data_IF_224102426487
#
_entry.id   IF_224102426487
#
_cell.length_a   1.000
_cell.length_b   1.000
_cell.length_c   1.000
_cell.angle_alpha   90.00
_cell.angle_beta   90.00
_cell.angle_gamma   90.00
#
_symmetry.space_group_name_H-M   'P 1'
#
loop_
_entity.id
_entity.type
_entity.pdbx_description
1 polymer ?
#
# COMPACT_ATOMS: atom_id res chain seq x y z
N UNK A 1 -6.92 -19.40 -7.80
CA UNK A 1 -6.91 -18.34 -6.39
C UNK A 1 -7.55 -17.84 -6.16
N UNK A 2 -7.65 -17.60 -4.35
CA UNK A 2 -8.04 -16.55 -4.20
C UNK A 2 -8.25 -14.71 -4.38
N UNK A 3 -9.20 -14.41 -4.69
CA UNK A 3 -9.07 -12.64 -4.71
C UNK A 3 -8.48 -11.98 -4.39
N UNK A 4 -8.59 -11.96 -2.80
CA UNK A 4 -7.63 -11.83 -1.81
C UNK A 4 -6.41 -11.84 -2.13
N UNK A 5 -6.08 -12.91 -2.47
CA UNK A 5 -4.19 -13.57 -2.10
C UNK A 5 -3.95 -12.71 -3.57
N UNK A 6 -4.41 -12.84 -4.88
CA UNK A 6 -4.64 -12.12 -6.06
C UNK A 6 -4.17 -10.09 -5.76
N UNK A 7 -5.28 -9.81 -5.11
CA UNK A 7 -4.47 -8.56 -4.72
C UNK A 7 -3.95 -8.30 -4.45
N UNK A 8 -3.15 -9.07 -2.92
CA UNK A 8 -2.29 -8.98 -2.10
C UNK A 8 -1.11 -9.10 -2.87
N UNK A 9 -0.98 -10.03 -3.56
CA UNK A 9 0.37 -10.80 -4.35
C UNK A 9 0.51 -9.83 -5.21
N UNK A 10 -0.50 -8.44 -6.42
CA UNK A 10 -0.44 -7.71 -7.32
C UNK A 10 -0.21 -6.63 -6.52
N UNK A 11 -0.20 -6.18 -4.97
CA UNK A 11 -0.20 -4.79 -4.68
C UNK A 11 -1.07 -3.66 -4.91
N UNK A 12 -2.13 -4.54 -5.64
CA UNK A 12 -2.68 -3.07 -6.67
C UNK A 12 -3.97 -2.58 -5.73
N UNK A 13 -4.26 -1.50 -6.46
CA UNK A 13 -5.79 -0.97 -4.96
C UNK A 13 -6.54 -1.65 -5.87
N UNK A 14 -7.78 -0.96 -5.37
CA UNK A 14 -8.63 -1.89 -5.76
C UNK A 14 -9.41 -1.52 -6.96
N UNK A 15 -9.49 -0.33 -7.49
CA UNK A 15 -9.64 0.95 -8.69
C UNK A 15 -8.87 -0.09 -10.27
N UNK A 16 -7.81 -0.39 -9.29
CA UNK A 16 -6.34 -0.60 -10.80
C UNK A 16 -6.57 -2.12 -10.77
N UNK A 17 -7.02 -3.22 -9.61
CA UNK A 17 -7.58 -4.42 -9.73
C UNK A 17 -8.63 -4.56 -10.79
N UNK A 18 -9.48 -3.89 -10.36
CA UNK A 18 -11.30 -3.66 -11.20
C UNK A 18 -10.78 -3.38 -12.74
N UNK A 19 -9.70 -2.63 -13.09
CA UNK A 19 -9.26 -2.04 -14.17
C UNK A 19 -8.65 -2.92 -14.77
N UNK A 20 -7.23 -3.98 -13.71
CA UNK A 20 -6.98 -4.84 -14.74
C UNK A 20 -7.68 -6.07 -14.94
N UNK A 21 -8.88 -6.25 -14.42
CA UNK A 21 -9.46 -7.55 -14.93
C UNK A 21 -10.67 -7.43 -15.32
N UNK A 22 -10.91 -6.03 -15.80
CA UNK A 22 -12.07 -5.30 -16.65
C UNK A 22 -13.43 -6.02 -16.19
N UNK A 23 -13.50 -6.11 -15.06
CA UNK A 23 -14.61 -6.28 -13.99
C UNK A 23 -15.11 -5.17 -13.50
N UNK A 24 -15.19 -4.07 -14.22
CA UNK A 24 -16.16 -2.63 -13.49
C UNK A 24 -17.60 -2.95 -13.06
N UNK A 25 -18.23 -4.03 -13.85
CA UNK A 25 -19.71 -4.37 -13.36
C UNK A 25 -20.05 -4.92 -12.56
N UNK A 26 -18.57 -5.75 -12.10
CA UNK A 26 -18.65 -7.00 -10.46
C UNK A 26 -17.93 -5.93 -9.59
N UNK A 27 -18.06 -4.73 -9.57
CA UNK A 27 -17.30 -3.73 -8.50
C UNK A 27 -17.69 -3.94 -7.13
N UNK A 28 -19.31 -3.79 -7.10
CA UNK A 28 -20.11 -3.49 -5.91
C UNK A 28 -19.66 -5.11 -5.06
N UNK A 29 -19.74 -6.32 -6.36
CA UNK A 29 -20.07 -7.61 -5.49
C UNK A 29 -18.94 -8.05 -4.75
N UNK A 30 -17.38 -7.19 -5.40
CA UNK A 30 -16.46 -7.76 -5.33
C UNK A 30 -15.79 -6.66 -3.83
N UNK A 31 -16.41 -5.31 -3.88
CA UNK A 31 -16.29 -4.88 -2.77
C UNK A 31 -16.88 -5.47 -1.42
N UNK A 32 -18.00 -6.34 -1.48
CA UNK A 32 -19.03 -6.43 -0.38
C UNK A 32 -18.56 -8.17 0.05
N UNK A 33 -17.32 -8.41 -0.72
CA UNK A 33 -16.99 -9.92 -0.59
C UNK A 33 -15.43 -9.41 0.06
N UNK A 34 -14.73 -8.47 -0.03
CA UNK A 34 -13.82 -7.95 0.73
C UNK A 34 -14.11 -7.42 2.26
N UNK A 35 -15.25 -6.30 2.14
CA UNK A 35 -16.00 -6.15 3.07
C UNK A 35 -16.43 -7.23 4.40
N UNK A 36 -16.97 -8.65 3.72
CA UNK A 36 -17.59 -9.82 4.12
C UNK A 36 -16.01 -10.53 4.78
N UNK A 37 -14.80 -10.27 4.12
CA UNK A 37 -13.66 -10.72 4.30
C UNK A 37 -12.85 -10.06 6.06
N UNK A 38 -13.01 -8.83 5.61
CA UNK A 38 -12.87 -7.74 7.21
C UNK A 38 -13.63 -8.26 7.94
N UNK A 39 -14.47 -8.10 7.88
CA UNK A 39 -15.53 -8.33 9.16
C UNK A 39 -15.54 -9.92 10.01
N UNK A 40 -15.38 -10.98 9.05
CA UNK A 40 -15.19 -11.87 9.45
C UNK A 40 -13.95 -12.06 10.27
N UNK A 41 -12.88 -11.71 9.90
CA UNK A 41 -11.28 -11.81 10.33
C UNK A 41 -11.52 -10.88 11.29
N UNK A 42 -12.03 -9.92 11.53
CA UNK A 42 -11.53 -8.25 12.54
C UNK A 42 -13.02 -9.36 13.92
N UNK A 43 -13.69 -9.25 13.47
CA UNK A 43 -14.58 -9.97 15.05
C UNK A 43 -14.17 -11.91 14.99
N UNK A 44 -14.12 -12.36 14.36
CA UNK A 44 -13.16 -13.78 14.91
C UNK A 44 -11.93 -14.57 15.27
N UNK A 45 -10.99 -13.55 14.82
CA UNK A 45 -9.84 -13.56 15.39
C UNK A 45 -9.60 -12.26 16.70
N UNK A 46 -9.03 -13.28 17.91
CA UNK A 46 -9.32 -12.32 18.93
C UNK A 46 -7.30 -11.12 18.79
N UNK A 47 -7.27 -10.09 18.88
CA UNK A 47 -6.48 -9.34 18.68
C UNK A 47 -4.81 -9.95 19.76
N UNK A 48 -5.12 -10.79 20.78
CA UNK A 48 -3.76 -11.22 21.18
C UNK A 48 -3.49 -12.95 20.27
N UNK A 49 -4.47 -13.18 19.07
CA UNK A 49 -3.72 -13.85 18.59
C UNK A 49 -3.64 -13.70 16.89
N UNK A 50 -3.07 -12.21 17.22
CA UNK A 50 -3.49 -11.68 15.36
C UNK A 50 -1.62 -11.30 15.25
N UNK A 51 -0.79 -12.04 14.42
CA UNK A 51 0.21 -12.15 14.42
C UNK A 51 0.38 -11.14 13.48
N UNK A 52 1.86 -10.25 12.98
CA UNK A 52 2.14 -8.88 12.39
C UNK A 52 1.61 -9.55 10.97
N UNK A 53 1.42 -10.17 10.03
CA UNK A 53 0.91 -10.60 8.96
C UNK A 53 -0.40 -10.40 8.98
N UNK A 54 -1.05 -10.99 9.55
CA UNK A 54 -2.75 -11.15 9.95
C UNK A 54 -3.19 -9.51 10.43
N UNK A 55 -2.37 -8.69 11.59
CA UNK A 55 -2.69 -7.63 11.43
C UNK A 55 -2.91 -6.60 10.01
N UNK A 56 -1.52 -6.65 9.66
CA UNK A 56 -1.73 -6.13 8.60
C UNK A 56 -2.55 -6.41 7.00
N UNK A 57 -3.16 -7.55 6.98
CA UNK A 57 -3.93 -8.08 5.87
C UNK A 57 -5.33 -7.83 6.44
N UNK A 58 -5.77 -7.42 8.08
CA UNK A 58 -7.24 -6.91 8.55
C UNK A 58 -7.25 -5.18 8.26
N UNK A 59 -5.83 -4.82 8.83
CA UNK A 59 -5.56 -2.82 7.95
C UNK A 59 -6.08 -3.26 7.04
N UNK A 60 -5.17 -3.70 5.97
CA UNK A 60 -5.15 -3.44 4.75
C UNK A 60 -6.88 -3.73 3.89
N UNK A 61 -7.87 -4.57 4.30
CA UNK A 61 -8.82 -4.74 4.29
C UNK A 61 -9.79 -4.03 3.94
N UNK A 62 -9.82 -3.63 5.86
CA UNK A 62 -10.57 -1.92 6.27
C UNK A 62 -9.92 -1.00 5.89
N UNK A 63 -8.75 -0.42 5.39
CA UNK A 63 -8.63 0.72 3.90
C UNK A 63 -9.13 0.43 3.04
N UNK A 64 -8.94 -0.82 2.38
CA UNK A 64 -9.51 -0.57 0.99
C UNK A 64 -11.43 -0.60 0.75
N UNK A 65 -11.76 -1.21 2.07
CA UNK A 65 -12.82 -0.86 1.89
C UNK A 65 -13.47 0.19 2.25
N UNK A 66 -13.33 0.87 3.36
CA UNK A 66 -13.31 2.45 3.46
C UNK A 66 -12.70 3.57 2.56
N UNK A 67 -12.10 3.35 1.82
CA UNK A 67 -11.43 3.93 0.61
C UNK A 67 -12.67 4.10 -0.83
N UNK A 68 -13.35 2.79 -0.90
CA UNK A 68 -14.59 3.07 -2.06
C UNK A 68 -15.66 2.96 -0.94
N UNK A 69 -15.81 2.59 0.02
CA UNK A 69 -17.55 2.93 0.63
C UNK A 69 -17.41 3.19 2.37
N UNK A 70 -16.73 4.13 2.49
CA UNK A 70 -16.89 4.38 4.38
C UNK A 70 -17.99 4.01 5.25
N UNK A 71 -19.34 4.13 4.50
CA UNK A 71 -20.45 3.52 4.88
C UNK A 71 -20.74 2.34 5.96
N UNK A 72 -20.36 1.16 4.90
CA UNK A 72 -20.33 0.19 4.84
C UNK A 72 -19.48 -0.33 6.11
N UNK A 73 -18.40 0.39 6.51
CA UNK A 73 -16.96 0.18 7.44
C UNK A 73 -18.45 0.75 8.81
N UNK A 74 -18.68 1.59 8.79
CA UNK A 74 -19.26 2.39 9.70
C UNK A 74 -20.20 1.90 10.31
N UNK A 75 -21.34 1.41 9.35
CA UNK A 75 -22.35 0.89 10.06
C UNK A 75 -22.11 -0.57 10.47
N UNK A 76 -21.21 -1.04 10.33
CA UNK A 76 -20.62 -2.39 11.18
C UNK A 76 -20.17 -2.02 12.51
N UNK A 77 -19.07 -1.31 12.56
CA UNK A 77 -18.56 -0.85 13.99
C UNK A 77 -19.31 -0.46 14.42
N UNK A 78 -20.53 0.38 14.19
CA UNK A 78 -21.24 0.57 15.38
C UNK A 78 -22.53 0.27 15.29
N UNK A 79 -22.38 -1.25 15.10
CA UNK A 79 -23.75 -2.25 14.54
C UNK A 79 -23.47 -2.41 16.14
N UNK A 80 -22.73 -2.56 17.62
CA UNK A 80 -22.47 -2.53 18.39
C UNK A 80 -23.16 -1.53 19.97
N UNK A 81 -23.25 -0.15 19.28
CA UNK A 81 -22.80 0.58 19.75
C UNK A 81 -24.20 1.83 19.63
N UNK A 82 -25.27 1.41 20.38
CA UNK A 82 -26.74 2.55 20.08
C UNK A 82 -26.51 4.32 20.49
N UNK A 83 -25.44 4.66 20.77
CA UNK A 83 -24.95 6.10 20.83
C UNK A 83 -24.01 6.45 20.17
N UNK A 84 -23.82 6.01 19.06
CA UNK A 84 -22.86 6.56 18.22
C UNK A 84 -23.83 6.96 16.65
N UNK A 85 -24.84 6.47 16.52
CA UNK A 85 -25.61 6.27 16.06
C UNK A 85 -26.31 8.42 15.97
N UNK A 86 -26.19 9.28 16.55
CA UNK A 86 -26.23 10.44 16.88
C UNK A 86 -24.79 11.34 16.08
N UNK A 87 -23.85 10.61 16.11
CA UNK A 87 -23.16 10.92 15.75
C UNK A 87 -22.64 11.64 13.87
N UNK A 88 -22.94 12.28 13.44
CA UNK A 88 -22.77 12.57 11.70
C UNK A 88 -21.87 11.66 10.91
N UNK A 89 -21.53 10.82 10.12
CA UNK A 89 -21.12 10.05 9.38
C UNK A 89 -20.06 10.80 9.13
N UNK A 90 -18.61 10.60 9.31
CA UNK A 90 -17.05 11.37 8.81
C UNK A 90 -17.89 11.38 7.18
N UNK A 91 -17.54 12.73 6.71
CA UNK A 91 -17.81 13.03 5.33
C UNK A 91 -16.28 12.71 4.71
N UNK A 92 -16.14 11.88 3.64
CA UNK A 92 -15.77 11.52 3.10
C UNK A 92 -13.41 11.70 3.02
N UNK A 93 -13.19 11.55 1.88
CA UNK A 93 -11.67 11.34 1.61
C UNK A 93 -10.31 11.88 3.04
N UNK A 94 -11.03 13.11 3.67
CA UNK A 94 -10.40 13.15 5.13
C UNK A 94 -9.95 12.02 6.09
N UNK A 95 -10.32 11.01 5.77
CA UNK A 95 -9.75 9.83 6.57
C UNK A 95 -8.78 8.83 6.39
N UNK A 96 -8.25 8.63 4.75
CA UNK A 96 -7.26 8.04 4.38
C UNK A 96 -5.77 8.21 5.07
N UNK A 97 -5.45 9.72 5.39
CA UNK A 97 -4.50 10.25 5.88
C UNK A 97 -4.76 10.15 7.58
N UNK A 98 -5.65 10.13 8.41
CA UNK A 98 -6.05 10.14 9.35
C UNK A 98 -6.31 8.59 9.96
N UNK A 99 -6.44 7.54 9.08
CA UNK A 99 -5.89 6.26 9.18
C UNK A 99 -4.89 6.14 9.08
N UNK A 100 -3.67 6.78 10.19
CA UNK A 100 -2.47 6.76 9.99
C UNK A 100 -1.96 5.26 9.49
N UNK A 101 -2.66 4.40 10.55
CA UNK A 101 -1.92 2.74 10.07
C UNK A 101 -2.10 2.47 8.92
N UNK A 102 -3.61 2.52 8.61
CA UNK A 102 -3.86 2.32 6.70
C UNK A 102 -3.26 2.93 5.74
N UNK A 103 -2.83 4.41 6.12
CA UNK A 103 -2.03 5.06 4.85
C UNK A 103 -0.54 4.63 5.42
N UNK A 104 0.02 4.35 6.23
CA UNK A 104 1.13 3.70 6.24
C UNK A 104 1.34 2.22 5.62
N UNK A 105 0.36 1.18 5.42
CA UNK A 105 -0.25 0.20 4.94
C UNK A 105 0.26 0.83 3.64
N UNK A 106 -0.78 1.70 2.72
CA UNK A 106 -0.99 1.65 1.31
C UNK A 106 0.60 2.69 1.06
N UNK A 107 1.20 3.16 1.40
CA UNK A 107 2.38 3.54 1.41
C UNK A 107 3.64 2.00 1.42
N UNK A 108 3.74 1.72 2.31
CA UNK A 108 3.98 0.64 1.88
C UNK A 108 3.98 -0.93 1.00
N UNK A 109 2.96 -0.66 0.79
CA UNK A 109 1.89 -1.85 -0.39
C UNK A 109 2.50 -0.93 -1.82
N UNK A 110 2.38 0.49 -2.22
CA UNK A 110 2.42 1.08 -3.48
C UNK A 110 4.22 0.67 -3.61
N UNK A 111 5.11 1.28 -2.69
CA UNK A 111 6.37 1.41 -2.42
C UNK A 111 7.19 -0.40 -2.79
N UNK A 112 6.65 -1.21 -2.14
CA UNK A 112 6.85 -2.88 -2.64
C UNK A 112 6.80 -3.27 -3.74
N UNK A 113 5.15 -2.81 -4.49
CA UNK A 113 5.25 -3.32 -5.61
C UNK A 113 6.15 -2.97 -6.69
N UNK A 114 6.80 -2.21 -6.71
CA UNK A 114 7.72 -1.54 -7.18
C UNK A 114 9.00 -2.75 -7.14
N UNK A 115 9.75 -2.55 -5.93
CA UNK A 115 10.81 -4.11 -5.74
C UNK A 115 10.00 -5.40 -6.36
N UNK A 116 8.82 -5.80 -6.26
CA UNK A 116 8.11 -6.70 -7.25
C UNK A 116 8.05 -7.00 -8.44
N UNK A 117 7.72 -5.58 -8.78
CA UNK A 117 7.96 -5.61 -10.31
C UNK A 117 9.92 -5.60 -10.71
N UNK A 118 10.25 -4.86 -10.43
CA UNK A 118 11.77 -5.07 -10.39
C UNK A 118 12.50 -6.42 -10.31
N UNK A 119 12.29 -6.87 -9.24
CA UNK A 119 12.51 -8.38 -8.68
C UNK A 119 12.15 -9.61 -10.30
N UNK A 120 11.07 -8.74 -11.09
CA UNK A 120 10.74 -9.49 -11.93
C UNK A 120 10.90 -9.39 -13.12
N UNK A 121 11.92 -8.13 -13.24
CA UNK A 121 12.39 -7.48 -14.71
C UNK A 121 11.72 -6.93 -15.59
N UNK A 122 9.93 -6.41 -14.65
CA UNK A 122 9.35 -5.70 -15.37
C UNK A 122 9.29 -4.32 -15.59
N UNK A 123 10.59 -3.48 -16.20
CA UNK A 123 11.08 -2.61 -16.11
C UNK A 123 9.80 -1.34 -16.86
N UNK A 124 9.19 -1.82 -17.99
CA UNK A 124 8.18 -1.11 -18.64
C UNK A 124 7.12 -1.10 -17.85
N UNK A 125 6.78 -1.94 -16.98
CA UNK A 125 5.64 -1.45 -16.07
C UNK A 125 5.73 -0.43 -15.24
N UNK A 126 7.47 -0.73 -14.63
CA UNK A 126 7.90 0.56 -13.61
C UNK A 126 7.93 1.77 -14.26
N UNK A 127 8.29 1.89 -15.55
CA UNK A 127 8.23 3.25 -16.32
C UNK A 127 6.88 3.47 -16.28
N UNK A 128 5.99 3.02 -16.69
CA UNK A 128 4.49 3.28 -16.64
C UNK A 128 3.86 3.74 -15.54
N UNK A 129 4.18 3.35 -14.81
CA UNK A 129 3.92 3.63 -12.97
C UNK A 129 4.81 4.77 -12.66
N UNK A 130 5.78 4.85 -12.97
CA UNK A 130 6.49 6.32 -11.97
C UNK A 130 6.87 7.48 -12.88
N UNK A 131 6.44 6.97 -14.42
CA UNK A 131 6.50 8.08 -15.34
C UNK A 131 6.29 9.59 -14.70
N UNK A 132 4.97 9.33 -13.92
CA UNK A 132 4.46 11.15 -13.24
C UNK A 132 5.00 11.68 -11.96
N UNK A 133 6.42 10.34 -11.56
CA UNK A 133 7.22 11.10 -10.74
C UNK A 133 8.65 11.06 -11.21
N UNK A 134 8.69 11.13 -12.29
CA UNK A 134 10.24 11.14 -12.71
C UNK A 134 11.00 9.96 -13.59
N UNK A 135 10.65 9.23 -13.16
CA UNK A 135 10.93 7.60 -12.96
C UNK A 135 10.72 6.66 -14.53
N UNK A 136 11.19 7.27 -15.69
CA UNK A 136 10.90 6.79 -16.75
C UNK A 136 11.76 5.32 -16.53
N UNK A 137 11.15 4.25 -18.29
CA UNK A 137 11.73 3.15 -17.99
C UNK A 137 13.06 3.08 -17.72
N UNK A 138 13.55 4.35 -19.01
CA UNK A 138 15.14 4.17 -19.17
C UNK A 138 16.16 4.40 -17.66
N UNK A 139 15.46 5.22 -16.88
CA UNK A 139 15.73 5.17 -15.71
C UNK A 139 15.61 4.52 -14.77
N UNK A 140 14.41 3.21 -14.84
CA UNK A 140 14.30 2.32 -14.30
C UNK A 140 15.76 1.05 -14.20
N UNK A 141 15.49 0.83 -15.70
CA UNK A 141 16.67 0.03 -16.34
C UNK A 141 17.81 0.33 -15.55
N UNK A 142 18.83 1.79 -16.07
CA UNK A 142 19.90 2.08 -15.60
C UNK A 142 20.03 1.94 -13.90
N UNK A 143 19.10 2.49 -13.02
CA UNK A 143 19.19 2.03 -11.66
C UNK A 143 19.32 0.35 -11.51
N UNK A 144 18.38 -0.67 -12.10
CA UNK A 144 18.81 -2.04 -12.23
C UNK A 144 19.54 -2.44 -12.47
N UNK A 145 20.43 -1.92 -13.63
CA UNK A 145 21.38 -2.20 -14.14
C UNK A 145 22.70 -2.22 -13.01
N UNK A 146 22.42 -0.50 -12.30
CA UNK A 146 23.72 -0.62 -11.43
C UNK A 146 23.32 -1.29 -9.99
N UNK A 147 22.29 -1.46 -9.58
CA UNK A 147 22.10 -2.12 -8.86
C UNK A 147 22.97 -4.01 -9.11
N UNK A 148 22.29 -4.78 -10.47
CA UNK A 148 22.97 -5.92 -10.94
C UNK A 148 24.45 -6.02 -10.94
N UNK A 149 24.92 -4.64 -11.28
CA UNK A 149 26.54 -4.72 -11.13
C UNK A 149 27.28 -5.42 -9.44
N UNK A 150 26.11 -5.60 -8.55
CA UNK A 150 26.83 -5.76 -7.54
C UNK A 150 26.42 -6.97 -6.54
N UNK A 151 24.58 -7.02 -6.85
CA UNK A 151 23.94 -7.93 -6.49
C UNK A 151 23.21 -9.00 -7.47
N UNK A 152 23.21 -10.28 -7.70
CA UNK A 152 22.48 -10.94 -8.35
C UNK A 152 21.32 -10.79 -8.34
N UNK A 153 20.02 -11.15 -7.30
CA UNK A 153 19.13 -11.10 -7.13
C UNK A 153 17.79 -9.92 -6.15
N UNK A 154 17.03 -9.35 -6.33
CA UNK A 154 16.53 -8.51 -5.15
C UNK A 154 15.24 -9.90 -5.29
N UNK A 155 15.55 -10.00 -3.85
CA UNK A 155 14.65 -10.87 -3.07
C UNK A 155 13.30 -10.22 -2.51
N UNK A 156 12.19 -10.78 -2.56
CA UNK A 156 10.74 -10.52 -2.40
C UNK A 156 9.98 -11.39 -1.63
N UNK A 157 10.43 -11.94 -0.53
CA UNK A 157 10.05 -13.12 0.54
C UNK A 157 9.31 -12.07 2.01
N UNK A 158 9.55 -13.12 2.33
CA UNK A 158 8.74 -12.64 3.90
C UNK A 158 10.12 -11.53 4.94
N UNK A 159 11.16 -12.40 4.78
CA UNK A 159 11.89 -10.78 5.13
C UNK A 159 12.12 -9.86 4.63
N UNK A 160 11.85 -9.34 3.07
CA UNK A 160 12.36 -8.42 2.26
C UNK A 160 11.14 -7.70 2.48
N UNK A 161 9.90 -8.32 3.59
CA UNK A 161 8.97 -7.68 3.29
C UNK A 161 8.23 -6.94 4.76
N UNK A 162 9.53 -7.33 5.79
CA UNK A 162 9.73 -6.68 7.18
C UNK A 162 9.87 -5.48 7.30
N UNK A 163 9.91 -5.12 8.46
CA UNK A 163 9.76 -3.94 8.96
C UNK A 163 11.22 -3.61 8.87
N UNK A 164 12.06 -4.08 8.81
CA UNK A 164 13.17 -3.37 9.08
C UNK A 164 13.87 -2.85 6.78
N UNK A 165 13.15 -3.25 6.36
CA UNK A 165 13.07 -3.16 4.81
C UNK A 165 12.20 -1.88 4.61
N UNK A 166 11.69 -1.39 5.70
CA UNK A 166 11.16 0.11 5.14
C UNK A 166 10.78 1.20 6.41
N UNK A 167 11.12 2.42 6.05
CA UNK A 167 11.07 3.20 7.11
C UNK A 167 10.19 4.49 6.42
N UNK A 168 9.90 5.26 7.46
CA UNK A 168 8.76 6.47 7.55
C UNK A 168 9.41 7.52 8.75
N UNK A 169 9.68 8.18 8.19
CA UNK A 169 10.27 9.60 8.87
C UNK A 169 9.14 11.01 8.56
N UNK A 170 8.48 10.89 10.12
CA UNK A 170 7.12 12.08 9.96
C UNK A 170 7.57 13.30 10.63
N UNK A 171 9.25 13.67 10.70
CA UNK A 171 9.34 14.65 10.91
C UNK A 171 8.47 15.94 10.23
N UNK A 172 8.72 16.08 9.21
CA UNK A 172 8.04 17.30 8.14
C UNK A 172 6.22 17.35 8.12
N UNK A 173 6.04 16.01 9.17
CA UNK A 173 4.34 16.26 8.73
C UNK A 173 3.33 17.24 8.87
N UNK A 174 3.93 17.69 10.22
CA UNK A 174 3.11 18.38 10.89
C UNK A 174 3.42 20.61 10.34
N UNK A 175 4.68 19.98 9.82
CA UNK A 175 5.57 21.73 9.03
C UNK A 175 4.76 21.48 7.59
N UNK A 176 5.13 20.55 6.67
CA UNK A 176 4.49 20.36 5.26
C UNK A 176 3.95 19.23 4.63
N UNK A 177 3.08 19.09 5.86
CA UNK A 177 2.33 17.59 5.12
C UNK A 177 2.94 16.88 4.39
N UNK A 178 4.24 16.01 5.01
CA UNK A 178 5.12 15.15 4.25
C UNK A 178 5.70 14.03 5.10
N UNK A 179 5.69 13.05 4.40
CA UNK A 179 6.43 11.83 5.04
C UNK A 179 7.00 11.35 4.21
N UNK A 180 8.63 11.43 4.84
CA UNK A 180 9.81 10.99 3.83
C UNK A 180 9.74 9.41 3.99
N UNK A 181 9.89 8.68 2.99
CA UNK A 181 9.91 7.20 3.07
C UNK A 181 11.01 6.51 2.03
N UNK A 182 11.39 5.23 2.46
CA UNK A 182 12.88 4.73 2.64
C UNK A 182 12.37 3.23 2.31
N UNK A 183 12.06 2.38 0.95
CA UNK A 183 11.75 1.01 0.57
C UNK A 183 13.31 0.44 0.65
N UNK A 184 13.73 -0.14 1.31
CA UNK A 184 14.95 -0.72 0.88
C UNK A 184 14.95 -2.62 0.34
N UNK A 185 15.88 -2.54 -1.07
CA UNK A 185 15.94 -3.64 -1.85
C UNK A 185 16.43 -4.89 -1.05
N UNK A 186 16.02 -6.08 -0.67
CA UNK A 186 16.67 -7.13 0.13
C UNK A 186 17.42 -7.74 -0.65
N UNK A 187 18.35 -7.97 -0.65
CA UNK A 187 19.75 -8.75 -1.33
C UNK A 187 19.98 -9.75 -0.48
N UNK A 188 20.87 -10.61 -1.37
CA UNK A 188 21.04 -12.18 -1.09
C UNK A 188 22.41 -12.24 -0.35
N UNK A 189 23.09 -10.59 -0.22
CA UNK A 189 24.25 -10.88 0.66
C UNK A 189 24.27 -9.79 2.17
N UNK A 190 22.92 -9.49 1.86
CA UNK A 190 22.76 -8.58 3.11
C UNK A 190 23.07 -7.31 3.64
N UNK A 191 23.75 -6.79 2.37
CA UNK A 191 23.91 -5.37 2.63
C UNK A 191 22.91 -3.94 2.44
N UNK A 192 21.76 -4.34 2.07
CA UNK A 192 20.53 -3.24 2.09
C UNK A 192 20.82 -2.20 1.81
N UNK A 193 21.91 -1.69 0.81
CA UNK A 193 22.32 -0.09 0.28
C UNK A 193 21.50 -0.12 -0.87
N UNK A 194 20.63 -0.61 -1.18
CA UNK A 194 19.68 -0.21 -2.58
C UNK A 194 18.58 0.24 -2.12
N UNK A 195 17.45 1.34 -2.63
CA UNK A 195 16.32 1.27 -2.07
C UNK A 195 15.54 1.89 -3.35
N UNK A 196 14.53 2.47 -2.71
CA UNK A 196 13.23 3.48 -3.33
C UNK A 196 13.37 4.62 -2.59
N UNK A 197 13.56 5.85 -2.15
CA UNK A 197 13.75 7.12 -1.64
C UNK A 197 12.67 8.14 -2.03
N UNK A 198 11.82 8.71 -1.18
CA UNK A 198 10.16 9.63 -1.97
C UNK A 198 10.21 9.95 -0.74
N UNK A 199 9.58 11.55 -1.21
CA UNK A 199 7.80 11.76 -0.15
C UNK A 199 6.99 12.00 -0.48
N UNK A 200 6.18 11.56 0.59
CA UNK A 200 4.76 11.45 0.13
C UNK A 200 3.88 12.71 0.86
N UNK A 201 3.48 13.14 -0.55
CA UNK A 201 2.56 14.10 0.14
C UNK A 201 1.06 13.92 0.44
N UNK A 202 1.10 14.15 1.51
CA UNK A 202 -0.19 13.72 2.36
C UNK A 202 -1.39 14.37 2.21
N UNK A 203 -1.39 15.29 1.69
CA UNK A 203 -2.41 16.27 0.76
C UNK A 203 -2.82 16.18 -0.71
N UNK A 204 -1.65 15.78 -0.84
CA UNK A 204 -2.02 15.31 -2.71
C UNK A 204 -2.70 13.57 -2.38
N UNK A 205 -1.95 12.99 -1.72
CA UNK A 205 -2.33 11.55 -1.39
C UNK A 205 -4.18 11.05 -0.90
N UNK A 206 -4.34 12.22 0.34
CA UNK A 206 -5.94 12.50 0.27
C UNK A 206 -6.77 12.88 -0.62
N UNK A 207 -6.38 13.79 -1.23
CA UNK A 207 -7.36 13.99 -2.33
C UNK A 207 -7.12 13.28 -3.58
N UNK A 208 -6.39 12.63 -3.95
CA UNK A 208 -6.46 11.15 -5.13
C UNK A 208 -6.62 9.86 -4.64
N UNK A 209 -6.76 9.98 -3.26
CA UNK A 209 -7.06 8.32 -2.90
C UNK A 209 -5.97 7.26 -3.32
N UNK A 210 -5.07 8.03 -3.66
CA UNK A 210 -3.56 7.17 -4.22
C UNK A 210 -2.32 7.62 -3.72
N UNK A 211 -1.60 6.76 -3.55
CA UNK A 211 -0.03 7.29 -3.15
C UNK A 211 0.61 8.33 -4.10
N UNK A 212 0.96 9.75 -3.87
CA UNK A 212 1.55 10.31 -4.58
C UNK A 212 2.52 10.60 -3.81
N UNK A 213 3.63 9.94 -4.56
CA UNK A 213 5.18 10.68 -3.83
C UNK A 213 6.04 11.90 -4.68
N UNK A 214 6.71 12.60 -3.90
CA UNK A 214 7.53 14.02 -4.77
C UNK A 214 9.06 13.50 -4.39
N UNK A 215 10.30 14.33 -4.96
CA UNK A 215 11.35 13.68 -4.67
C UNK A 215 12.02 12.45 -5.09
N UNK A 216 11.17 11.59 -5.62
CA UNK A 216 11.37 10.21 -5.81
C UNK A 216 12.71 9.93 -6.78
N UNK A 217 13.15 9.03 -5.84
CA UNK A 217 14.89 8.43 -6.40
C UNK A 217 14.75 7.02 -6.22
N UNK A 218 15.50 6.41 -7.14
CA UNK A 218 15.93 5.27 -7.06
C UNK A 218 17.72 4.46 -7.37
N UNK A 219 18.44 4.19 -5.96
CA UNK A 219 19.52 3.60 -6.27
C UNK A 219 20.21 3.19 -5.16
N UNK A 220 21.20 3.75 -4.78
CA UNK A 220 22.86 3.61 -3.67
C UNK A 220 22.83 4.94 -2.83
#
# INVERSE_FOLDING_TARGET
>A
KSVLRDMLESASDFKGYIQKLGIARSEGILLRYLAEAYRSLDRTVPIEKRDERLRDIISWLGFVVRSVDSSLVDEWENAGNPAALDAAPPQGIDEVVADRRGCTLLVRNALFRRVTLAARGHVRDLGELDEDWGMSEVRWQKALDAYHEQHEEVLTDGDARSAAMFSIDESDEKAAHVWHVHQIFADEDGDHDFGIMGDVDLDATQDGGEVILTHYRVGF
#
